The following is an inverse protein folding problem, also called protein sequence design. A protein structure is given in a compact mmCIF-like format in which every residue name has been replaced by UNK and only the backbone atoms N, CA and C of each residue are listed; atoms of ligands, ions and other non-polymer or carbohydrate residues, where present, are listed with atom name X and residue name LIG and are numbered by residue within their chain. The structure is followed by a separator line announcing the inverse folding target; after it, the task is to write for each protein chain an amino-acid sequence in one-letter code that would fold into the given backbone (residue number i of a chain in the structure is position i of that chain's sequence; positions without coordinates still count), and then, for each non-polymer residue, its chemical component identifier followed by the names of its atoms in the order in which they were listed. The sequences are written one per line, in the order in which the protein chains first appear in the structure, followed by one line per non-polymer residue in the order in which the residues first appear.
data_IF_247162146477
#
_entry.id   IF_247162146477
#
_cell.length_a   1.000
_cell.length_b   1.000
_cell.length_c   1.000
_cell.angle_alpha   90.00
_cell.angle_beta   90.00
_cell.angle_gamma   90.00
#
_symmetry.space_group_name_H-M   'P 1'
#
loop_
_entity.id
_entity.type
_entity.pdbx_description
1 polymer ?
#
# COMPACT_ATOMS: atom_id res chain seq x y z
N UNK A 1 0.76 -20.97 15.26
CA UNK A 1 1.80 -20.18 13.96
C UNK A 1 0.89 -19.74 13.53
N UNK A 2 -0.21 -20.30 12.48
CA UNK A 2 -1.33 -19.48 11.96
C UNK A 2 -2.04 -18.31 12.62
N UNK A 3 -2.07 -18.39 14.19
CA UNK A 3 -2.69 -17.13 14.96
C UNK A 3 -1.68 -16.08 14.78
N UNK A 4 -0.08 -16.16 15.17
CA UNK A 4 0.35 -14.96 14.69
C UNK A 4 0.55 -14.33 13.51
N UNK A 5 0.28 -15.21 12.21
CA UNK A 5 -0.06 -14.45 10.89
C UNK A 5 -1.26 -13.57 11.01
N UNK A 6 -2.69 -14.21 11.59
CA UNK A 6 -3.90 -14.00 11.68
C UNK A 6 -3.63 -12.40 12.43
N UNK A 7 -2.75 -12.06 13.41
CA UNK A 7 -3.16 -11.13 14.17
C UNK A 7 -1.89 -10.13 13.27
N UNK A 8 -0.71 -10.47 13.08
CA UNK A 8 0.15 -9.64 12.06
C UNK A 8 -0.53 -9.22 10.82
N UNK A 9 -1.49 -10.01 9.90
CA UNK A 9 -2.04 -8.90 9.08
C UNK A 9 -3.44 -7.98 9.18
N UNK A 10 -3.82 -8.31 10.71
CA UNK A 10 -4.63 -7.22 11.46
C UNK A 10 -4.24 -5.92 11.83
N UNK A 11 -2.91 -6.10 12.36
CA UNK A 11 -1.73 -5.20 12.24
C UNK A 11 -1.32 -4.09 10.96
N UNK A 12 -0.64 -5.19 9.88
CA UNK A 12 -0.54 -4.87 8.67
C UNK A 12 -2.06 -3.84 7.98
N UNK A 13 -2.91 -4.14 8.19
CA UNK A 13 -4.22 -3.56 7.57
C UNK A 13 -4.50 -2.43 8.22
N UNK A 14 -4.14 -2.63 9.55
CA UNK A 14 -4.23 -0.94 10.68
C UNK A 14 -3.65 -0.33 9.91
N UNK A 15 -2.40 -0.04 9.97
CA UNK A 15 -1.50 0.64 9.29
C UNK A 15 -1.96 0.73 7.69
N UNK A 16 -2.33 0.41 6.84
CA UNK A 16 -2.61 0.93 5.44
C UNK A 16 -4.05 1.44 5.54
N UNK A 17 -4.92 1.04 6.71
CA UNK A 17 -6.03 1.98 6.91
C UNK A 17 -5.57 3.08 7.63
N UNK A 18 -4.98 3.14 8.27
CA UNK A 18 -4.17 4.90 8.75
C UNK A 18 -3.39 5.55 7.68
N UNK A 19 -2.96 4.85 6.85
CA UNK A 19 -2.41 5.55 6.07
C UNK A 19 -2.35 5.38 4.45
N UNK A 20 -2.92 6.41 3.65
CA UNK A 20 -3.56 6.36 1.83
C UNK A 20 -2.73 5.75 1.18
N UNK A 21 -1.30 5.48 1.42
CA UNK A 21 -0.48 4.08 1.01
C UNK A 21 1.02 4.52 1.81
N UNK A 22 2.18 3.38 1.79
CA UNK A 22 3.09 3.46 2.55
C UNK A 22 3.65 2.66 1.75
N UNK A 23 5.06 2.64 1.82
CA UNK A 23 6.39 1.71 1.24
C UNK A 23 6.41 0.98 2.19
N UNK A 24 7.47 -0.97 1.35
CA UNK A 24 7.41 -1.87 2.47
C UNK A 24 8.14 -1.50 3.35
N UNK A 25 9.29 -0.93 3.41
CA UNK A 25 10.41 -0.39 4.16
C UNK A 25 9.68 -0.40 5.18
N UNK A 26 9.21 1.69 5.18
CA UNK A 26 8.37 2.01 6.27
C UNK A 26 7.64 1.03 6.56
N UNK A 27 6.52 0.45 6.07
CA UNK A 27 6.11 -0.56 6.84
C UNK A 27 6.50 -1.20 8.15
N UNK A 28 7.54 -2.06 7.28
CA UNK A 28 7.93 -2.87 8.21
C UNK A 28 9.09 -2.40 9.13
N UNK A 29 9.58 -1.14 9.32
CA UNK A 29 10.12 -0.32 10.43
C UNK A 29 9.08 -0.08 11.65
N UNK A 30 7.93 0.28 10.84
CA UNK A 30 6.53 0.50 11.81
C UNK A 30 6.31 -0.89 12.64
N UNK A 31 6.22 -1.81 11.79
CA UNK A 31 5.82 -3.42 12.64
C UNK A 31 6.99 -3.94 13.12
N UNK A 32 8.35 -3.76 13.14
CA UNK A 32 9.31 -4.25 13.24
C UNK A 32 9.24 -4.09 15.00
N UNK A 33 8.98 -2.45 15.08
CA UNK A 33 8.59 -1.81 16.99
C UNK A 33 8.06 -3.21 17.82
N UNK A 34 7.33 -3.95 16.90
CA UNK A 34 6.31 -4.77 17.99
C UNK A 34 6.81 -5.99 18.38
N UNK A 35 8.04 -6.27 17.92
CA UNK A 35 8.67 -7.67 18.17
C UNK A 35 7.99 -9.13 16.97
N UNK A 36 7.42 -8.40 15.91
CA UNK A 36 6.89 -9.42 15.09
C UNK A 36 8.57 -9.77 13.82
N UNK A 37 8.66 -10.89 13.97
CA UNK A 37 9.64 -11.73 13.11
C UNK A 37 9.19 -11.22 11.43
N UNK A 38 10.18 -10.47 10.69
CA UNK A 38 9.78 -10.17 9.68
C UNK A 38 9.47 -11.41 8.42
N UNK A 39 9.35 -12.52 8.75
CA UNK A 39 8.88 -14.21 7.63
C UNK A 39 7.41 -14.07 8.26
N UNK A 40 7.16 -13.81 9.37
CA UNK A 40 5.75 -13.81 9.95
C UNK A 40 5.07 -12.39 9.03
N UNK A 41 5.46 -11.23 9.26
CA UNK A 41 5.08 -9.89 8.73
C UNK A 41 4.97 -10.20 6.91
N UNK A 42 6.12 -11.25 6.18
CA UNK A 42 5.99 -11.52 4.59
C UNK A 42 4.94 -11.96 4.16
N UNK A 43 4.80 -13.03 4.77
CA UNK A 43 3.66 -14.04 5.43
C UNK A 43 2.28 -13.49 5.56
N UNK A 44 2.32 -12.90 6.22
CA UNK A 44 0.79 -11.62 6.92
C UNK A 44 0.46 -11.00 5.35
N UNK A 45 1.67 -10.75 4.96
CA UNK A 45 1.47 -9.46 4.04
C UNK A 45 0.57 -9.93 2.44
N UNK A 46 1.42 -11.71 1.95
CA UNK A 46 1.51 -12.19 0.84
C UNK A 46 0.05 -12.72 1.16
N UNK A 47 -0.73 -12.69 2.74
CA UNK A 47 -2.04 -13.59 2.54
C UNK A 47 -2.53 -12.54 2.33
N UNK A 48 -2.48 -11.13 2.89
CA UNK A 48 -3.83 -9.92 2.36
C UNK A 48 -3.32 -9.49 1.04
N UNK A 49 -2.47 -9.92 0.29
CA UNK A 49 -2.30 -9.71 -1.33
C UNK A 49 -3.28 -10.93 -1.79
N UNK A 50 -3.32 -11.92 -1.52
CA UNK A 50 -3.65 -12.99 -2.17
C UNK A 50 -4.97 -12.70 -1.79
N UNK A 51 -5.87 -12.27 -1.06
CA UNK A 51 -7.12 -12.19 -0.36
C UNK A 51 -7.93 -10.83 -1.03
N UNK A 52 -6.58 -10.01 -1.87
CA UNK A 52 -7.33 -8.51 -2.51
C UNK A 52 -7.33 -7.83 -1.72
N UNK A 53 -6.99 -7.60 -0.27
CA UNK A 53 -6.96 -6.70 0.39
C UNK A 53 -6.04 -5.82 0.64
N UNK A 54 -4.84 -5.92 0.01
CA UNK A 54 -3.75 -5.32 -0.56
C UNK A 54 -3.42 -5.08 -2.01
N UNK A 55 -3.52 -3.63 -2.11
CA UNK A 55 -2.78 -3.38 -3.83
C UNK A 55 -0.95 -2.85 -3.81
N UNK A 56 -0.69 -3.52 -4.46
CA UNK A 56 0.95 -2.80 -4.85
C UNK A 56 1.21 -2.37 -6.29
N UNK A 57 2.26 -1.75 -6.25
CA UNK A 57 2.69 -1.15 -6.83
C UNK A 57 3.87 -1.17 -6.92
N UNK A 58 4.95 -1.17 -7.85
CA UNK A 58 6.16 -0.80 -8.20
C UNK A 58 6.55 0.50 -7.74
N UNK A 59 7.31 1.42 -7.18
CA UNK A 59 8.04 2.77 -7.19
C UNK A 59 8.85 2.87 -8.54
N UNK A 60 8.31 4.05 -9.25
CA UNK A 60 9.39 4.09 -10.37
C UNK A 60 11.08 4.27 -10.38
N UNK A 61 11.44 3.75 -9.38
CA UNK A 61 12.77 3.46 -9.08
C UNK A 61 13.12 2.47 -8.29
N UNK A 62 12.71 1.02 -9.39
CA UNK A 62 13.55 -0.16 -9.02
C UNK A 62 12.98 -1.03 -8.01
N UNK A 63 12.81 -0.65 -6.85
CA UNK A 63 12.79 -1.47 -5.86
C UNK A 63 12.14 -1.32 -4.71
N UNK A 64 11.52 -0.22 -4.62
CA UNK A 64 10.50 0.26 -3.00
C UNK A 64 9.20 -0.30 -3.68
N UNK A 65 8.51 -1.10 -3.20
CA UNK A 65 7.02 -1.30 -3.15
C UNK A 65 6.33 -0.80 -2.76
N UNK A 66 5.46 0.00 -3.18
CA UNK A 66 4.23 0.87 -2.41
C UNK A 66 2.58 -0.07 -2.43
N UNK A 67 2.71 -0.06 -1.02
CA UNK A 67 1.11 -0.63 -0.70
C UNK A 67 0.38 -0.22 -0.28
N UNK A 68 -1.06 0.08 -0.49
CA UNK A 68 -2.13 0.63 -0.54
C UNK A 68 -2.94 -0.31 0.19
N UNK A 69 -4.21 0.12 1.09
CA UNK A 69 -5.29 -0.98 1.34
C UNK A 69 -6.44 -0.86 0.16
N UNK A 70 -7.07 -2.01 0.37
CA UNK A 70 -8.17 -1.94 -1.26
C UNK A 70 -9.54 -0.98 0.04
N UNK A 71 -9.41 -0.56 0.67
CA UNK A 71 -10.60 0.53 1.46
C UNK A 71 -9.86 1.89 1.25
N UNK A 72 -8.78 2.23 1.02
CA UNK A 72 -8.63 3.83 0.51
C UNK A 72 -9.30 3.69 -0.54
N UNK A 73 -10.52 4.61 -0.16
CA UNK A 73 -11.21 5.63 -1.20
C UNK A 73 -11.04 6.09 -2.39
N UNK A 74 -11.46 5.74 -3.26
CA UNK A 74 -10.96 6.45 -4.68
C UNK A 74 -11.51 7.65 -4.83
N UNK A 75 -10.52 8.34 -4.32
CA UNK A 75 -10.44 10.16 -3.99
C UNK A 75 -9.13 10.47 -4.11
N UNK A 76 -7.75 9.96 -4.74
CA UNK A 76 -6.62 10.62 -5.75
C UNK A 76 -7.03 11.08 -6.95
N UNK A 77 -8.59 11.35 -7.41
CA UNK A 77 -8.40 12.14 -8.46
C UNK A 77 -7.67 13.54 -8.52
N UNK A 78 -6.34 13.16 -9.26
CA UNK A 78 -5.19 14.69 -9.35
C UNK A 78 -6.18 15.43 -9.37
N UNK A 79 -6.37 16.83 -8.38
CA UNK A 79 -6.74 17.98 -8.90
C UNK A 79 -5.40 18.94 -9.25
N UNK A 80 -5.07 18.76 -10.59
CA UNK A 80 -4.27 19.78 -10.71
C UNK A 80 -4.22 20.61 -12.16
N UNK A 81 -5.54 21.24 -12.44
CA UNK A 81 -6.09 21.92 -13.60
C UNK A 81 -4.43 22.21 -14.03
N UNK A 82 -4.48 22.71 -15.47
CA UNK A 82 -3.37 24.21 -15.76
C UNK A 82 -2.22 23.14 -16.48
N UNK A 83 -2.15 22.44 -17.60
CA UNK A 83 -1.44 22.52 -19.09
C UNK A 83 -1.99 21.54 -20.79
N UNK A 84 -3.17 21.89 -21.07
CA UNK A 84 -2.80 21.95 -22.55
C UNK A 84 -4.13 22.39 -23.06
N UNK A 85 -4.56 24.13 -22.41
CA UNK A 85 -4.96 24.86 -23.49
C UNK A 85 -3.76 25.22 -24.51
N UNK A 86 -3.81 24.42 -25.99
CA UNK A 86 -3.41 25.24 -27.20
C UNK A 86 -3.78 23.80 -28.02
N UNK A 87 -4.03 24.14 -29.33
CA UNK A 87 -4.69 23.06 -30.41
C UNK A 87 -6.02 22.31 -30.55
N UNK A 88 -6.88 22.24 -31.26
CA UNK A 88 -7.16 22.96 -32.63
C UNK A 88 -8.58 23.11 -32.65
N UNK A 89 -8.80 24.40 -33.07
CA UNK A 89 -10.07 25.09 -33.65
C UNK A 89 -10.87 24.27 -35.12
N UNK A 90 -12.08 23.98 -35.41
CA UNK A 90 -12.77 24.38 -36.48
C UNK A 90 -12.33 22.73 -37.26
N UNK A 91 -12.93 22.65 -37.64
CA UNK A 91 -13.59 21.79 -39.08
C UNK A 91 -14.99 20.95 -38.66
#
# INVERSE_FOLDING_TARGET
MMTKIAIAAGDIWLVLDENEGIFRDELFERLESQEKPRDVLLMALGWLIYRQHVKWTPGKSGGQLFLVGSNVREGLDHEKSDQNSFAVNIA
#
